data_IF_463889780207
#
_entry.id   IF_463889780207
#
_cell.length_a   1.000
_cell.length_b   1.000
_cell.length_c   1.000
_cell.angle_alpha   90.00
_cell.angle_beta   90.00
_cell.angle_gamma   90.00
#
_symmetry.space_group_name_H-M   'P 1'
#
loop_
_entity.id
_entity.type
_entity.pdbx_description
1 polymer ?
#
# COMPACT_ATOMS: atom_id res chain seq x y z
N UNK A 1 -3.91 -11.84 -5.85
CA UNK A 1 -3.46 -12.37 -4.18
C UNK A 1 -4.19 -11.21 -3.38
N UNK A 2 -5.26 -11.33 -3.36
CA UNK A 2 -6.10 -10.28 -2.75
C UNK A 2 -7.11 -11.45 -1.72
N UNK A 3 -6.72 -11.62 -0.33
CA UNK A 3 -7.35 -12.21 0.57
C UNK A 3 -9.04 -11.27 0.83
N UNK A 4 -9.93 -12.12 0.05
CA UNK A 4 -10.89 -11.83 0.31
C UNK A 4 -11.52 -11.73 1.29
N UNK A 5 -12.35 -11.01 2.10
CA UNK A 5 -13.15 -11.66 2.79
C UNK A 5 -14.67 -10.96 3.39
N UNK A 6 -15.54 -11.68 3.42
CA UNK A 6 -17.05 -11.02 3.34
C UNK A 6 -17.23 -11.48 4.53
N UNK A 7 -17.11 -10.12 5.61
CA UNK A 7 -17.44 -10.00 7.11
C UNK A 7 -19.08 -9.91 7.44
N UNK A 8 -19.40 -8.93 6.53
CA UNK A 8 -20.69 -7.63 6.42
C UNK A 8 -22.17 -8.65 5.98
N UNK A 9 -22.04 -10.27 5.88
CA UNK A 9 -22.99 -10.86 5.96
C UNK A 9 -23.64 -11.92 7.09
N UNK A 10 -23.40 -11.95 8.12
CA UNK A 10 -23.51 -12.72 9.25
C UNK A 10 -23.11 -12.52 10.88
N UNK A 11 -22.41 -11.70 10.72
CA UNK A 11 -21.98 -11.41 12.31
C UNK A 11 -21.56 -10.25 12.82
N UNK A 12 -22.01 -9.91 14.47
CA UNK A 12 -21.76 -8.91 15.08
C UNK A 12 -19.95 -8.68 15.11
N UNK A 13 -20.31 -7.15 15.41
CA UNK A 13 -18.81 -6.65 15.46
C UNK A 13 -17.43 -7.05 16.28
N UNK A 14 -17.60 -7.42 17.23
CA UNK A 14 -16.74 -8.60 17.50
C UNK A 14 -16.37 -9.85 16.78
N UNK A 15 -17.40 -10.21 16.06
CA UNK A 15 -16.70 -11.33 15.42
C UNK A 15 -15.84 -11.00 13.80
N UNK A 16 -16.64 -9.60 13.78
CA UNK A 16 -15.85 -9.10 12.80
C UNK A 16 -14.02 -9.10 12.49
N UNK A 17 -14.11 -8.43 13.70
CA UNK A 17 -12.07 -7.88 14.40
C UNK A 17 -11.26 -8.93 14.55
N UNK A 18 -12.47 -10.70 14.94
CA UNK A 18 -11.37 -11.25 15.15
C UNK A 18 -11.34 -12.19 14.07
N UNK A 19 -12.06 -12.04 13.23
CA UNK A 19 -12.41 -12.30 11.91
C UNK A 19 -11.14 -12.04 10.97
N UNK A 20 -10.99 -10.40 10.69
CA UNK A 20 -9.91 -9.81 10.33
C UNK A 20 -8.52 -9.99 10.79
N UNK A 21 -8.64 -10.59 12.17
CA UNK A 21 -7.17 -10.75 12.41
C UNK A 21 -6.48 -12.48 12.08
N UNK A 22 -7.47 -12.92 11.98
CA UNK A 22 -7.04 -14.16 11.89
C UNK A 22 -6.84 -14.15 10.28
N UNK A 23 -7.16 -13.47 9.26
CA UNK A 23 -6.98 -12.99 7.68
C UNK A 23 -5.71 -12.24 7.97
N UNK A 24 -5.00 -11.69 9.27
CA UNK A 24 -3.41 -10.97 9.14
C UNK A 24 -3.91 -9.82 9.02
N UNK A 25 -5.14 -8.89 9.68
CA UNK A 25 -5.13 -7.89 10.09
C UNK A 25 -4.14 -7.18 10.84
N UNK A 26 -3.59 -6.16 11.10
CA UNK A 26 -2.79 -5.57 11.67
C UNK A 26 -3.30 -4.89 13.38
N UNK A 27 -2.70 -5.08 13.98
CA UNK A 27 -3.35 -4.78 15.66
C UNK A 27 -1.99 -4.54 16.13
N UNK A 28 -1.48 -3.31 16.73
CA UNK A 28 -0.61 -2.99 17.56
C UNK A 28 0.02 -4.18 18.70
N UNK A 29 -1.09 -4.65 19.80
CA UNK A 29 -0.38 -5.32 20.61
C UNK A 29 -0.10 -6.76 20.00
N UNK A 30 -0.57 -6.99 19.25
CA UNK A 30 -0.27 -8.53 18.20
C UNK A 30 1.30 -7.77 17.47
N UNK A 31 1.55 -7.28 16.89
CA UNK A 31 2.88 -6.60 16.34
C UNK A 31 3.75 -6.89 17.73
N UNK A 32 3.57 -6.16 18.72
CA UNK A 32 4.36 -6.09 19.80
C UNK A 32 5.09 -7.29 20.07
N UNK A 33 3.77 -8.19 20.51
CA UNK A 33 4.18 -9.61 20.78
C UNK A 33 4.56 -10.24 19.89
N UNK A 34 5.52 -10.35 18.60
CA UNK A 34 6.25 -10.86 17.95
C UNK A 34 5.42 -11.11 16.23
N UNK A 35 4.50 -10.86 16.36
CA UNK A 35 3.19 -11.36 15.11
C UNK A 35 3.67 -9.77 13.97
N UNK A 36 5.16 -9.25 13.45
CA UNK A 36 5.41 -8.52 12.99
C UNK A 36 4.75 -8.78 11.37
N UNK A 37 4.78 -9.86 10.93
CA UNK A 37 4.43 -10.17 9.68
C UNK A 37 2.62 -9.42 9.35
N UNK A 38 1.85 -8.62 10.60
CA UNK A 38 0.87 -8.13 10.50
C UNK A 38 0.71 -6.83 9.51
N UNK A 39 2.11 -6.23 9.53
CA UNK A 39 2.04 -5.16 9.38
C UNK A 39 2.95 -5.53 7.47
N UNK A 40 3.04 -6.57 7.08
CA UNK A 40 3.23 -7.19 5.66
C UNK A 40 1.97 -7.42 4.93
N UNK A 41 0.75 -8.53 6.14
CA UNK A 41 -0.46 -9.46 5.32
C UNK A 41 -1.67 -8.07 5.63
N UNK A 42 -1.66 -7.18 6.30
CA UNK A 42 -2.55 -6.23 6.41
C UNK A 42 -2.80 -5.65 5.51
N UNK A 43 -1.74 -5.49 4.62
CA UNK A 43 -1.85 -4.65 2.76
C UNK A 43 -3.11 -5.39 2.14
N UNK A 44 -2.80 -6.93 2.32
CA UNK A 44 -3.57 -7.33 1.47
C UNK A 44 -5.38 -7.75 1.62
N UNK A 45 -5.45 -7.86 3.47
CA UNK A 45 -6.70 -7.46 3.98
C UNK A 45 -7.86 -6.64 3.79
N UNK A 46 -8.96 -6.92 3.81
CA UNK A 46 -9.92 -6.30 3.60
C UNK A 46 -11.23 -6.17 4.68
N UNK A 47 -11.43 -5.18 4.77
CA UNK A 47 -12.96 -5.28 5.95
C UNK A 47 -14.27 -5.15 4.97
N UNK A 48 -14.39 -5.04 3.81
CA UNK A 48 -15.78 -5.82 3.22
C UNK A 48 -15.49 -5.43 1.42
N UNK A 49 -16.57 -5.62 0.63
CA UNK A 49 -16.84 -5.93 -0.75
C UNK A 49 -16.49 -4.42 -0.91
N UNK A 50 -16.81 -3.40 -0.56
CA UNK A 50 -16.68 -2.33 -1.08
C UNK A 50 -15.71 -1.45 -0.98
N UNK A 51 -15.25 -2.06 0.29
CA UNK A 51 -13.18 -1.42 0.57
C UNK A 51 -12.28 -2.41 -0.34
N UNK A 52 -12.82 -3.71 -0.89
CA UNK A 52 -12.14 -3.93 -1.48
C UNK A 52 -12.02 -3.83 -2.98
N UNK A 53 -13.59 -3.70 -3.70
CA UNK A 53 -13.81 -2.73 -4.89
C UNK A 53 -12.93 -1.48 -4.97
N UNK A 54 -12.83 -0.27 -4.52
CA UNK A 54 -12.38 0.76 -4.58
C UNK A 54 -10.93 0.95 -4.30
N UNK A 55 -10.33 -0.28 -3.55
CA UNK A 55 -8.77 -0.29 -3.50
C UNK A 55 -8.12 -1.15 -4.78
N UNK A 56 -9.03 -1.85 -5.22
CA UNK A 56 -8.55 -2.39 -6.30
C UNK A 56 -9.12 -1.82 -8.13
N UNK A 57 -9.85 -0.75 -7.76
CA UNK A 57 -10.14 0.25 -8.62
C UNK A 57 -8.95 1.16 -8.44
N UNK A 58 -8.52 1.97 -7.37
CA UNK A 58 -7.83 2.69 -7.00
C UNK A 58 -6.49 2.29 -7.71
N UNK A 59 -5.59 0.86 -7.32
CA UNK A 59 -4.56 0.22 -8.11
C UNK A 59 -4.36 -0.03 -8.91
N UNK A 60 -5.83 -0.52 -9.86
CA UNK A 60 -5.60 -0.28 -10.84
C UNK A 60 -5.20 0.92 -11.81
N UNK A 61 -6.18 1.95 -11.40
CA UNK A 61 -6.08 3.39 -12.19
C UNK A 61 -4.81 3.45 -11.87
N UNK A 62 -4.24 4.28 -10.46
CA UNK A 62 -2.67 4.46 -9.89
C UNK A 62 -2.02 3.78 -10.58
N UNK A 63 -1.76 2.36 -10.13
CA UNK A 63 -1.05 1.23 -10.89
C UNK A 63 -0.40 1.21 -12.08
N UNK A 64 -1.26 1.18 -13.10
CA UNK A 64 -1.14 0.81 -14.07
C UNK A 64 -0.24 2.05 -14.78
N UNK A 65 -0.45 3.46 -14.06
CA UNK A 65 0.22 4.69 -14.46
C UNK A 65 1.50 4.36 -13.79
N UNK A 66 1.84 4.22 -12.85
CA UNK A 66 3.30 3.93 -11.95
C UNK A 66 4.25 2.90 -13.06
N UNK A 67 2.97 1.67 -13.31
CA UNK A 67 4.03 0.61 -13.63
C UNK A 67 4.25 0.72 -15.11
N UNK A 68 3.47 1.38 -15.97
CA UNK A 68 3.61 2.26 -17.27
C UNK A 68 4.69 3.06 -17.69
N UNK A 69 5.46 3.84 -15.97
CA UNK A 69 6.24 5.15 -15.98
C UNK A 69 7.78 4.47 -15.77
N UNK A 70 7.46 3.62 -14.97
CA UNK A 70 8.88 2.77 -13.75
C UNK A 70 9.25 1.50 -13.62
N UNK A 71 8.25 0.52 -14.79
CA UNK A 71 8.03 -0.64 -14.95
C UNK A 71 7.67 -1.63 -13.91
N UNK A 72 7.35 -3.10 -13.89
CA UNK A 72 6.99 -4.25 -12.98
C UNK A 72 7.59 -3.99 -12.09
N UNK A 73 9.29 -4.19 -11.53
CA UNK A 73 9.87 -4.26 -10.72
C UNK A 73 9.71 -3.26 -9.65
N UNK A 74 9.72 -2.36 -9.93
CA UNK A 74 9.67 -0.76 -9.17
C UNK A 74 8.53 -0.72 -8.86
N UNK A 75 7.36 -0.91 -9.60
CA UNK A 75 6.28 -0.94 -9.03
C UNK A 75 6.22 -1.82 -8.12
N UNK A 76 6.27 -2.82 -8.02
CA UNK A 76 5.92 -3.81 -6.86
C UNK A 76 6.58 -3.28 -5.39
N UNK A 77 8.14 -2.76 -5.60
CA UNK A 77 8.62 -2.37 -4.60
C UNK A 77 8.39 -1.05 -4.03
N UNK A 78 7.64 0.07 -4.99
CA UNK A 78 7.33 1.48 -4.55
C UNK A 78 5.53 0.82 -3.71
N UNK A 79 5.23 -0.05 -4.30
CA UNK A 79 3.71 -0.23 -3.71
C UNK A 79 3.82 -1.37 -2.64
N UNK A 80 4.59 -1.98 -2.28
CA UNK A 80 4.88 -2.78 -1.12
C UNK A 80 5.86 -1.92 -0.07
N UNK A 81 6.38 -1.34 -0.31
CA UNK A 81 7.25 -0.70 0.40
C UNK A 81 6.89 0.70 1.05
N UNK A 82 5.46 1.27 0.54
CA UNK A 82 4.88 2.11 0.48
C UNK A 82 3.24 1.74 1.82
N UNK A 83 3.27 0.40 1.46
CA UNK A 83 2.27 -0.10 2.06
C UNK A 83 2.96 -0.42 4.07
N UNK A 84 4.24 -0.94 3.51
CA UNK A 84 5.03 -1.55 4.63
C UNK A 84 4.98 -0.25 5.65
N UNK A 85 5.70 0.76 5.23
CA UNK A 85 5.84 2.26 5.86
C UNK A 85 4.68 2.88 6.57
N UNK A 86 3.50 2.85 5.71
CA UNK A 86 2.26 2.93 6.32
C UNK A 86 1.81 2.47 7.42
N UNK A 87 2.10 1.22 7.29
CA UNK A 87 1.58 0.26 8.43
C UNK A 87 2.79 0.23 9.47
N UNK A 88 4.18 0.55 9.72
CA UNK A 88 4.86 1.17 10.42
C UNK A 88 3.62 2.15 11.35
N UNK A 89 3.28 3.54 10.19
CA UNK A 89 3.43 4.82 11.17
C UNK A 89 1.88 4.35 11.63
N UNK A 90 0.81 3.41 11.27
CA UNK A 90 -0.09 3.19 11.77
C UNK A 90 0.05 2.75 13.39
N UNK A 91 1.05 1.59 13.47
CA UNK A 91 1.84 0.56 14.40
C UNK A 91 2.35 2.08 15.75
N UNK A 92 2.63 3.25 15.39
CA UNK A 92 3.03 4.16 16.00
C UNK A 92 1.99 5.13 16.73
N UNK A 93 1.48 5.13 15.77
CA UNK A 93 0.12 6.28 15.79
C UNK A 93 -1.29 5.67 15.98
N UNK A 94 -1.46 4.61 15.67
CA UNK A 94 -3.20 4.29 15.75
C UNK A 94 -2.85 2.67 16.44
N UNK A 95 -1.76 2.79 17.58
CA UNK A 95 -1.19 1.48 17.96
C UNK A 95 -2.74 0.32 18.82
N UNK A 96 -4.12 0.86 18.85
CA UNK A 96 -5.09 0.23 19.50
C UNK A 96 -6.15 -0.21 18.59
N UNK A 97 -5.79 0.39 17.05
CA UNK A 97 -6.65 -0.06 16.07
C UNK A 97 -6.43 -0.91 15.30
N UNK A 98 -7.79 -2.21 14.86
CA UNK A 98 -7.43 -3.08 13.79
C UNK A 98 -7.36 -2.65 12.93
N UNK A 99 -6.36 -2.68 11.40
CA UNK A 99 -5.98 -1.55 10.28
C UNK A 99 -6.08 -3.33 9.12
N UNK A 100 -6.57 -2.97 7.90
CA UNK A 100 -6.44 -3.46 6.83
C UNK A 100 -6.85 -3.01 5.79
N UNK A 101 -5.90 -3.18 4.54
CA UNK A 101 -6.21 -2.37 3.38
C UNK A 101 -4.98 -2.20 2.61
N UNK A 102 -5.24 -2.41 1.30
CA UNK A 102 -3.72 -1.77 0.60
C UNK A 102 -3.89 0.26 0.39
N UNK A 103 -5.07 0.70 0.74
CA UNK A 103 -5.23 1.56 0.71
C UNK A 103 -3.62 2.69 1.49
N UNK A 104 -3.11 2.80 2.30
CA UNK A 104 -1.96 2.72 2.26
C UNK A 104 -0.35 2.66 1.30
N UNK A 105 -0.21 1.73 0.81
CA UNK A 105 0.02 1.42 -0.22
C UNK A 105 -0.14 1.91 -1.77
N UNK A 106 -1.53 2.39 -2.23
CA UNK A 106 -1.79 3.27 -2.67
C UNK A 106 -1.59 4.19 -3.35
N UNK A 107 -1.63 5.07 -1.21
CA UNK A 107 -1.52 6.90 -1.24
C UNK A 107 -0.03 6.47 -1.57
N UNK A 108 0.73 5.91 -1.38
CA UNK A 108 2.55 5.91 -1.77
C UNK A 108 2.38 6.07 -3.66
N UNK A 109 1.67 5.53 -4.01
CA UNK A 109 1.54 4.77 -5.48
C UNK A 109 1.01 6.54 -5.79
N UNK A 110 0.20 7.23 -5.17
CA UNK A 110 -0.48 8.72 -5.36
C UNK A 110 0.96 9.56 -4.79
N UNK A 111 1.59 9.56 -4.07
CA UNK A 111 2.77 9.87 -3.81
C UNK A 111 3.82 10.22 -4.81
N UNK A 112 3.80 9.17 -5.72
CA UNK A 112 4.93 9.00 -6.71
C UNK A 112 4.40 9.89 -7.91
N UNK A 113 3.25 9.41 -7.75
CA UNK A 113 2.42 10.58 -9.12
C UNK A 113 2.86 11.99 -8.97
N UNK A 114 1.95 12.75 -7.52
CA UNK A 114 2.11 13.91 -7.03
C UNK A 114 3.90 14.44 -7.36
N UNK A 115 4.73 13.50 -6.84
CA UNK A 115 6.10 13.94 -7.18
C UNK A 115 6.20 14.15 -8.46
N UNK A 116 6.08 13.15 -9.16
CA UNK A 116 6.61 12.95 -10.54
C UNK A 116 5.91 14.23 -11.61
N UNK A 117 5.15 14.71 -11.18
CA UNK A 117 4.30 16.23 -11.59
C UNK A 117 5.21 17.45 -11.94
N UNK A 118 6.29 17.22 -10.70
CA UNK A 118 7.22 18.15 -10.76
C UNK A 118 8.62 18.08 -11.01
N UNK A 119 8.62 16.96 -11.74
CA UNK A 119 10.11 16.33 -12.30
C UNK A 119 10.30 16.95 -13.87
N UNK A 120 11.53 17.12 -13.92
CA UNK A 120 11.66 17.37 -14.92
C UNK A 120 12.02 16.52 -16.23
N UNK A 121 12.20 15.07 -16.14
CA UNK A 121 12.31 13.70 -16.62
C UNK A 121 10.91 13.57 -16.60
N UNK A 122 9.85 13.78 -16.24
CA UNK A 122 8.61 13.41 -15.79
C UNK A 122 8.30 13.17 -17.41
N UNK A 123 7.33 12.04 -18.19
CA UNK A 123 6.51 11.69 -19.42
C UNK A 123 5.63 12.99 -19.71
N UNK A 124 5.68 13.67 -21.06
CA UNK A 124 4.73 14.68 -21.29
C UNK A 124 2.95 14.10 -20.84
N UNK A 125 2.76 12.75 -21.20
CA UNK A 125 1.47 12.44 -21.73
C UNK A 125 0.59 12.29 -20.05
N UNK A 126 1.75 12.19 -18.93
CA UNK A 126 1.17 12.02 -17.82
C UNK A 126 1.05 13.01 -16.42
N UNK A 127 0.96 13.90 -17.37
CA UNK A 127 1.24 15.90 -17.00
C UNK A 127 0.21 16.26 -16.26
N UNK A 128 -0.87 16.07 -17.25
CA UNK A 128 -2.69 16.44 -16.72
C UNK A 128 -2.93 15.55 -15.18
N UNK A 129 -2.36 14.24 -15.03
CA UNK A 129 -2.91 13.49 -14.23
C UNK A 129 -1.61 13.20 -12.83
N UNK A 130 -1.11 13.93 -12.78
CA UNK A 130 0.25 14.02 -11.71
C UNK A 130 -0.06 15.82 -10.91
N UNK A 131 1.17 15.81 -10.17
CA UNK A 131 1.64 16.96 -9.21
C UNK A 131 -0.30 17.47 -8.76
N UNK A 132 -0.24 18.83 -9.55
CA UNK A 132 -1.28 19.38 -8.56
C UNK A 132 -2.35 18.75 -9.06
N UNK A 133 -2.78 18.10 -10.24
CA UNK A 133 -4.08 17.69 -10.53
C UNK A 133 -4.75 16.44 -9.43
N UNK A 134 -3.68 15.75 -8.66
CA UNK A 134 -3.87 15.28 -7.87
C UNK A 134 -4.55 16.06 -6.13
N UNK A 135 -4.47 17.16 -6.03
CA UNK A 135 -4.77 18.03 -4.51
C UNK A 135 -5.88 17.37 -4.41
N UNK A 136 -6.98 17.80 -5.44
CA UNK A 136 -8.59 17.84 -4.67
C UNK A 136 -8.62 16.31 -3.97
N UNK A 137 -8.30 15.21 -5.00
CA UNK A 137 -8.26 14.05 -4.15
C UNK A 137 -7.92 13.82 -3.05
N UNK A 138 -6.26 14.37 -2.82
CA UNK A 138 -5.48 14.08 -1.75
C UNK A 138 -5.70 14.83 -0.32
N UNK A 139 -6.48 16.16 -0.33
CA UNK A 139 -7.29 16.62 0.29
C UNK A 139 -8.16 16.23 0.42
N UNK A 140 -9.84 15.89 -0.12
CA UNK A 140 -10.55 15.21 0.32
C UNK A 140 -10.33 13.94 1.45
N UNK A 141 -9.51 13.38 0.59
CA UNK A 141 -9.34 11.90 1.16
C UNK A 141 -8.77 12.14 2.49
N UNK A 142 -7.72 12.75 2.93
CA UNK A 142 -7.03 12.86 4.23
C UNK A 142 -8.09 13.80 5.16
N UNK A 143 -8.88 14.36 4.91
CA UNK A 143 -9.74 15.91 5.45
C UNK A 143 -11.40 14.38 5.86
N UNK A 144 -11.50 13.76 4.90
CA UNK A 144 -12.72 12.91 5.15
C UNK A 144 -12.47 11.89 6.04
N UNK A 145 -10.87 11.23 6.07
CA UNK A 145 -10.39 10.84 7.00
C UNK A 145 -10.18 10.85 8.50
N UNK A 146 -10.47 12.35 8.69
CA UNK A 146 -10.17 12.74 10.00
C UNK A 146 -11.73 12.69 10.60
N UNK A 147 -12.47 12.77 9.79
CA UNK A 147 -14.12 12.97 10.05
C UNK A 147 -14.47 11.43 10.96
N UNK A 148 -15.24 11.53 12.38
CA UNK A 148 -15.85 10.32 12.97
C UNK A 148 -16.77 9.85 12.12
N UNK A 149 -15.99 8.19 12.89
CA UNK A 149 -16.87 7.20 11.29
C UNK A 149 -16.46 7.18 10.36
N UNK A 150 -15.58 7.75 9.75
CA UNK A 150 -14.74 7.49 8.03
C UNK A 150 -13.82 6.06 7.98
N UNK A 151 -13.57 5.56 9.01
CA UNK A 151 -12.92 4.00 8.89
C UNK A 151 -12.01 4.39 8.59
N UNK A 152 -11.31 5.86 8.30
CA UNK A 152 -10.27 5.88 7.10
C UNK A 152 -8.47 5.82 8.14
N UNK A 153 -7.65 5.32 7.66
CA UNK A 153 -6.31 4.99 8.50
C UNK A 153 -5.62 6.33 7.74
N UNK A 154 -5.64 7.22 8.63
CA UNK A 154 -4.81 8.48 8.18
C UNK A 154 -3.20 8.42 8.40
N UNK A 155 -2.97 7.72 9.06
CA UNK A 155 -1.94 7.27 9.95
C UNK A 155 -1.01 6.19 8.27
N UNK A 156 -1.52 5.58 8.29
CA UNK A 156 -1.16 4.63 6.38
C UNK A 156 -0.65 5.72 5.41
N UNK A 157 -2.45 5.85 5.04
CA UNK A 157 -2.37 7.50 3.93
C UNK A 157 -1.23 8.34 4.17
N UNK A 158 -0.75 9.11 5.06
CA UNK A 158 0.35 9.76 5.16
C UNK A 158 1.39 9.07 5.09
N UNK A 159 1.43 7.94 5.96
CA UNK A 159 3.34 7.45 6.11
C UNK A 159 3.03 6.28 4.56
N UNK A 160 2.11 5.96 3.95
CA UNK A 160 2.56 5.64 2.67
C UNK A 160 2.73 6.75 1.46
N UNK A 161 1.93 7.98 1.41
CA UNK A 161 2.46 8.98 0.74
C UNK A 161 3.38 9.68 0.60
N UNK A 162 3.80 9.98 1.98
CA UNK A 162 5.61 10.57 2.08
C UNK A 162 6.43 9.89 1.54
N UNK A 163 6.52 8.37 2.07
CA UNK A 163 7.03 7.09 1.45
C UNK A 163 7.07 7.86 -0.56
N UNK A 164 5.80 7.59 -0.98
CA UNK A 164 5.73 7.59 -2.39
C UNK A 164 6.39 9.16 -2.65
N UNK A 165 6.51 10.03 -2.07
CA UNK A 165 6.94 11.24 -2.74
C UNK A 165 8.42 11.13 -2.61
N UNK A 166 9.25 10.66 -1.36
CA UNK A 166 10.60 10.17 -1.03
C UNK A 166 11.15 9.38 -2.62
N UNK A 167 10.35 8.13 -2.39
CA UNK A 167 10.83 7.29 -3.61
C UNK A 167 10.56 8.07 -5.07
N UNK A 168 9.58 8.49 -5.28
CA UNK A 168 9.21 8.76 -6.62
C UNK A 168 10.29 10.51 -6.76
N UNK A 169 10.78 10.93 -5.67
CA UNK A 169 11.74 12.01 -6.02
C UNK A 169 13.12 11.29 -6.50
N UNK A 170 13.39 10.05 -5.67
CA UNK A 170 14.75 9.49 -5.63
C UNK A 170 14.84 8.55 -7.22
N UNK A 171 13.81 8.10 -7.41
CA UNK A 171 13.95 6.93 -8.18
C UNK A 171 13.49 7.85 -10.13
N UNK A 172 14.29 7.37 -10.96
CA UNK A 172 14.04 8.34 -12.03
C UNK A 172 13.29 7.11 -12.81
N UNK A 173 11.88 7.48 -13.46
CA UNK A 173 11.45 7.28 -14.35
C UNK A 173 12.00 6.23 -15.67
N UNK A 174 11.44 5.17 -15.99
CA UNK A 174 12.57 4.28 -17.03
C UNK A 174 12.23 4.69 -18.67
N UNK A 175 12.64 5.60 -19.47
CA UNK A 175 13.65 5.79 -20.59
C UNK A 175 12.52 4.83 -21.69
N UNK A 176 11.09 5.50 -22.34
CA UNK A 176 10.78 4.75 -23.72
C UNK A 176 11.56 4.11 -24.51
N UNK A 177 13.17 4.64 -25.00
CA UNK A 177 14.00 4.43 -25.89
C UNK A 177 15.19 3.66 -25.02
N UNK A 178 15.86 3.06 -24.84
CA UNK A 178 17.23 2.87 -24.53
C UNK A 178 17.86 2.63 -23.20
N UNK A 179 18.32 1.41 -23.16
CA UNK A 179 19.25 0.96 -22.19
C UNK A 179 19.33 0.84 -21.07
N UNK A 180 18.50 0.53 -19.84
CA UNK A 180 19.05 0.15 -18.23
C UNK A 180 20.67 -0.77 -18.78
N UNK A 181 21.75 -0.60 -18.05
CA UNK A 181 22.50 -1.01 -17.41
C UNK A 181 21.99 -2.44 -16.96
N UNK A 182 22.46 -3.57 -17.01
CA UNK A 182 21.99 -5.34 -16.87
C UNK A 182 22.23 -5.46 -15.21
N UNK A 183 23.21 -4.67 -14.34
CA UNK A 183 23.06 -4.66 -12.74
C UNK A 183 22.05 -3.81 -12.38
N UNK A 184 21.53 -2.88 -13.38
CA UNK A 184 20.50 -2.03 -12.27
C UNK A 184 19.13 -2.79 -12.52
N UNK A 185 18.80 -3.21 -13.47
CA UNK A 185 17.92 -4.48 -14.04
C UNK A 185 17.83 -5.34 -13.05
N UNK A 186 18.68 -5.85 -13.12
CA UNK A 186 18.97 -7.13 -11.76
C UNK A 186 18.62 -6.51 -10.90
N UNK A 187 19.31 -5.45 -10.35
CA UNK A 187 19.25 -4.94 -8.69
C UNK A 187 17.22 -5.05 -7.96
N UNK A 188 16.66 -4.03 -9.21
CA UNK A 188 15.21 -3.89 -8.60
C UNK A 188 14.85 -5.22 -9.07
N UNK A 189 15.20 -6.50 -9.97
CA UNK A 189 14.50 -7.41 -9.94
C UNK A 189 14.62 -8.41 -8.57
N UNK A 190 15.86 -8.31 -8.47
CA UNK A 190 16.13 -8.79 -6.80
C UNK A 190 15.65 -8.37 -6.09
N UNK A 191 15.23 -6.93 -5.92
CA UNK A 191 14.61 -6.45 -4.52
C UNK A 191 13.05 -6.25 -4.71
N UNK A 192 12.11 -6.84 -5.64
CA UNK A 192 11.04 -7.05 -6.23
C UNK A 192 11.20 -8.33 -5.36
N UNK A 193 11.89 -9.20 -6.37
CA UNK A 193 11.22 -11.01 -5.70
C UNK A 193 11.73 -10.81 -4.07
N UNK A 194 12.34 -10.36 -3.45
CA UNK A 194 12.96 -10.14 -2.32
C UNK A 194 11.20 -9.68 -1.22
N UNK A 195 11.01 -8.84 -1.66
CA UNK A 195 9.34 -7.92 -1.65
C UNK A 195 8.63 -9.10 -1.76
N UNK A 196 8.74 -10.24 -2.81
CA UNK A 196 7.60 -10.97 -2.98
C UNK A 196 8.17 -12.25 -2.09
N UNK A 197 8.87 -12.98 -1.41
CA UNK A 197 9.68 -13.29 -0.69
C UNK A 197 9.39 -12.89 0.64
N UNK A 198 9.34 -12.07 0.90
CA UNK A 198 8.60 -11.57 2.48
C UNK A 198 7.32 -11.32 2.49
N UNK A 199 6.52 -11.21 0.91
CA UNK A 199 5.17 -11.65 1.53
C UNK A 199 4.74 -12.66 1.42
N UNK A 200 5.22 -13.76 1.04
CA UNK A 200 5.07 -15.20 1.09
C UNK A 200 5.08 -15.86 2.46
N UNK A 201 6.42 -15.49 3.21
CA UNK A 201 6.71 -15.48 4.55
C UNK A 201 5.90 -15.17 5.63
N UNK A 202 5.70 -13.78 5.16
CA UNK A 202 4.81 -12.90 6.18
C UNK A 202 3.43 -14.23 6.13
N UNK A 203 2.76 -14.46 4.82
CA UNK A 203 1.94 -15.55 5.12
C UNK A 203 1.96 -16.95 5.35
N UNK A 204 3.10 -17.31 5.57
CA UNK A 204 3.31 -18.75 6.05
C UNK A 204 3.51 -18.71 7.72
N UNK A 205 4.34 -17.40 8.34
CA UNK A 205 4.31 -17.87 9.87
C UNK A 205 2.58 -17.18 10.22
N UNK A 206 1.92 -16.16 9.83
CA UNK A 206 0.34 -16.07 9.74
C UNK A 206 -0.05 -17.70 9.80
N UNK A 207 -0.45 -18.48 9.14
CA UNK A 207 -0.71 -19.99 8.88
C UNK A 207 -0.06 -20.52 10.07
N UNK A 208 1.15 -20.43 10.35
CA UNK A 208 1.57 -21.48 11.73
C UNK A 208 1.19 -20.91 12.67
N UNK A 209 0.99 -19.97 13.12
CA UNK A 209 -0.03 -19.54 14.24
C UNK A 209 -0.86 -19.93 14.41
N UNK A 210 -1.88 -20.34 13.19
CA UNK A 210 -3.20 -20.97 13.04
C UNK A 210 -3.32 -22.05 13.95
N UNK A 211 -2.07 -22.92 13.89
CA UNK A 211 -2.15 -24.31 14.22
C UNK A 211 -1.93 -24.52 15.63
N UNK A 212 -1.21 -23.53 16.11
CA UNK A 212 -0.81 -23.37 17.95
C UNK A 212 -2.01 -22.64 18.39
#
# INVERSE_FOLDING_TARGET
MFVMMIAKLTSSFRNEAYLLLNFGAQYGPLVANGEWYRTVTAIFVHGGILHLLFNSYALFYFGTIVESIYGPEKFVVLYLLSGLVGNVATHLLYYKSVSVGASGAIFGLVGVLFILGFKRDAPFYVRSVTGYALLPMIIFNVVYGFLPGSGINNAAHLGGFFTGILMGYLIKPVPSVYSRKKSVFLAWRAAALAFGALVVYSFMMLAFRSII
#
